data_IF_859541017162
#
_entry.id   IF_859541017162
#
_cell.length_a   1.000
_cell.length_b   1.000
_cell.length_c   1.000
_cell.angle_alpha   90.00
_cell.angle_beta   90.00
_cell.angle_gamma   90.00
#
_symmetry.space_group_name_H-M   'P 1'
#
loop_
_entity.id
_entity.type
_entity.pdbx_description
1 polymer ?
#
# COMPACT_ATOMS: atom_id res chain seq x y z
N UNK A 1 9.90 -30.52 -8.33
CA UNK A 1 8.64 -29.76 -9.11
C UNK A 1 8.62 -27.97 -9.26
N UNK A 2 9.98 -27.61 -8.54
CA UNK A 2 10.06 -26.07 -8.31
C UNK A 2 10.32 -25.86 -9.90
N UNK A 3 11.36 -26.73 -10.74
CA UNK A 3 11.68 -26.20 -12.26
C UNK A 3 10.81 -26.38 -13.63
N UNK A 4 9.17 -26.79 -13.11
CA UNK A 4 8.81 -26.89 -14.11
C UNK A 4 7.87 -25.47 -14.23
N UNK A 5 7.40 -25.00 -13.03
CA UNK A 5 6.74 -23.68 -12.76
C UNK A 5 7.69 -22.61 -14.30
N UNK A 6 9.27 -22.27 -13.69
CA UNK A 6 9.71 -21.63 -14.67
C UNK A 6 10.17 -21.87 -16.04
N UNK A 7 9.66 -23.46 -16.51
CA UNK A 7 9.77 -23.72 -17.81
C UNK A 7 8.15 -23.37 -18.44
N UNK A 8 7.56 -22.83 -17.99
CA UNK A 8 6.07 -23.08 -18.01
C UNK A 8 5.65 -21.14 -18.42
N UNK A 9 6.37 -20.83 -17.92
CA UNK A 9 6.20 -18.76 -17.95
C UNK A 9 7.18 -18.88 -19.17
N UNK A 10 8.43 -19.19 -19.43
CA UNK A 10 8.89 -19.20 -20.53
C UNK A 10 8.85 -19.62 -21.52
N UNK A 11 7.49 -20.66 -21.93
CA UNK A 11 7.27 -21.08 -23.22
C UNK A 11 6.07 -20.63 -23.92
N UNK A 12 6.37 -19.84 -25.27
CA UNK A 12 5.84 -19.27 -26.54
C UNK A 12 4.23 -19.40 -26.15
N UNK A 13 4.08 -20.49 -25.81
CA UNK A 13 2.69 -21.10 -26.23
C UNK A 13 1.66 -21.08 -24.81
N UNK A 14 1.80 -20.59 -23.83
CA UNK A 14 1.25 -20.66 -22.20
C UNK A 14 -0.16 -19.46 -22.54
N UNK A 15 -1.65 -19.58 -22.46
CA UNK A 15 -2.26 -18.64 -22.35
C UNK A 15 -1.98 -17.88 -21.34
N UNK A 16 -2.20 -16.40 -21.83
CA UNK A 16 -2.28 -14.99 -21.28
C UNK A 16 -2.08 -15.05 -19.67
N UNK A 17 -3.60 -15.68 -19.46
CA UNK A 17 -4.48 -15.61 -18.44
C UNK A 17 -3.87 -16.85 -17.39
N UNK A 18 -2.85 -18.07 -18.31
CA UNK A 18 -2.35 -19.41 -17.15
C UNK A 18 -1.35 -18.94 -16.39
N UNK A 19 -0.21 -17.33 -15.95
CA UNK A 19 0.42 -16.89 -15.46
C UNK A 19 -0.45 -16.10 -13.84
N UNK A 20 -1.34 -15.14 -14.81
CA UNK A 20 -2.47 -14.70 -13.92
C UNK A 20 -3.24 -15.58 -12.64
N UNK A 21 -3.71 -16.65 -13.20
CA UNK A 21 -4.52 -17.81 -12.66
C UNK A 21 -3.68 -18.31 -11.85
N UNK A 22 -2.56 -18.60 -11.91
CA UNK A 22 -1.43 -19.33 -11.27
C UNK A 22 -0.93 -18.92 -10.18
N UNK A 23 -0.63 -17.25 -10.43
CA UNK A 23 -0.62 -16.52 -9.12
C UNK A 23 -1.61 -16.41 -8.35
N UNK A 24 -3.40 -16.11 -8.77
CA UNK A 24 -4.46 -15.63 -7.92
C UNK A 24 -4.48 -17.18 -7.25
N UNK A 25 -3.86 -18.21 -7.68
CA UNK A 25 -4.02 -19.52 -7.24
C UNK A 25 -2.94 -19.67 -5.90
N UNK A 26 -1.93 -19.46 -6.11
CA UNK A 26 -0.92 -19.11 -4.85
C UNK A 26 -1.17 -18.33 -3.94
N UNK A 27 -2.09 -17.16 -4.37
CA UNK A 27 -2.66 -16.19 -3.58
C UNK A 27 -3.76 -16.64 -2.67
N UNK A 28 -4.15 -17.79 -2.58
CA UNK A 28 -5.28 -18.52 -2.02
C UNK A 28 -4.82 -18.94 -0.55
N UNK A 29 -5.59 -18.68 0.18
CA UNK A 29 -5.46 -19.29 1.81
C UNK A 29 -5.70 -20.18 1.70
N UNK A 30 -6.02 -21.25 1.30
CA UNK A 30 -6.19 -22.72 1.02
C UNK A 30 -4.65 -23.33 0.85
N UNK A 31 -3.89 -23.14 0.40
CA UNK A 31 -2.46 -23.75 -0.27
C UNK A 31 -1.13 -22.96 0.71
N UNK A 32 -1.04 -22.12 0.68
CA UNK A 32 -0.32 -21.58 1.73
C UNK A 32 1.32 -21.06 0.94
N UNK A 33 1.29 -21.13 -0.13
CA UNK A 33 2.04 -21.24 -1.11
C UNK A 33 2.74 -19.46 -1.53
N UNK A 34 2.68 -18.78 -0.08
CA UNK A 34 2.73 -16.89 -0.59
C UNK A 34 3.85 -16.75 -0.92
N UNK A 35 4.72 -17.71 -0.08
CA UNK A 35 6.32 -16.86 -0.26
C UNK A 35 6.98 -17.45 -2.06
N UNK A 36 6.23 -18.34 -2.06
CA UNK A 36 6.27 -19.08 -4.06
C UNK A 36 5.52 -17.88 -4.95
N UNK A 37 4.83 -17.42 -4.74
CA UNK A 37 3.36 -16.42 -5.24
C UNK A 37 4.43 -14.73 -5.30
N UNK A 38 5.32 -15.11 -4.32
CA UNK A 38 6.03 -13.61 -4.13
C UNK A 38 7.47 -13.74 -4.87
N UNK A 39 8.36 -15.07 -4.46
CA UNK A 39 9.38 -15.17 -5.37
C UNK A 39 9.11 -15.13 -6.66
N UNK A 40 8.28 -16.27 -7.42
CA UNK A 40 7.78 -15.87 -9.27
C UNK A 40 7.24 -14.40 -9.45
N UNK A 41 6.54 -13.64 -9.18
CA UNK A 41 6.29 -12.15 -9.16
C UNK A 41 7.45 -11.51 -9.25
N UNK A 42 8.49 -11.71 -8.22
CA UNK A 42 10.26 -11.02 -8.19
C UNK A 42 10.68 -11.12 -8.98
N UNK A 43 10.48 -12.58 -9.79
CA UNK A 43 11.50 -13.12 -10.92
C UNK A 43 11.17 -12.91 -11.97
N UNK A 44 9.92 -12.35 -12.23
CA UNK A 44 8.72 -12.40 -13.34
C UNK A 44 8.38 -11.20 -13.30
N UNK A 45 9.05 -10.09 -12.71
CA UNK A 45 8.13 -8.84 -12.73
C UNK A 45 7.85 -7.78 -13.96
N UNK A 46 8.38 -8.18 -14.94
CA UNK A 46 8.02 -7.36 -16.49
C UNK A 46 6.87 -8.17 -16.86
N UNK A 47 6.85 -9.50 -16.71
CA UNK A 47 5.69 -10.64 -16.98
C UNK A 47 4.73 -10.28 -16.05
N UNK A 48 4.78 -10.18 -15.45
CA UNK A 48 3.69 -10.13 -13.85
C UNK A 48 2.64 -8.61 -14.22
N UNK A 49 3.78 -7.72 -14.64
CA UNK A 49 3.19 -6.11 -15.32
C UNK A 49 2.76 -6.16 -16.45
N UNK A 50 3.03 -6.97 -17.24
CA UNK A 50 2.53 -6.51 -18.81
C UNK A 50 1.43 -7.58 -18.57
N UNK A 51 1.24 -8.55 -18.18
CA UNK A 51 -0.01 -9.39 -18.46
C UNK A 51 -1.37 -9.10 -17.15
N UNK A 52 -0.61 -8.61 -16.05
CA UNK A 52 -1.52 -8.29 -14.44
C UNK A 52 -1.51 -6.63 -14.62
N UNK A 53 -1.05 -5.68 -15.48
CA UNK A 53 -1.38 -4.14 -15.33
C UNK A 53 -2.69 -3.57 -14.70
N UNK A 54 -3.66 -3.90 -14.70
CA UNK A 54 -4.93 -3.90 -13.88
C UNK A 54 -5.21 -4.11 -12.30
N UNK A 55 -4.46 -5.69 -12.39
CA UNK A 55 -4.72 -6.40 -11.32
C UNK A 55 -3.70 -6.57 -10.68
N UNK A 56 -2.20 -6.12 -11.26
CA UNK A 56 -1.24 -6.41 -10.02
C UNK A 56 -0.77 -5.52 -8.67
N UNK A 57 -1.80 -4.07 -8.49
CA UNK A 57 -1.58 -3.86 -7.24
C UNK A 57 -2.46 -4.38 -6.32
N UNK A 58 -3.95 -5.00 -6.92
CA UNK A 58 -5.01 -5.37 -6.13
C UNK A 58 -4.12 -7.16 -5.48
N UNK A 59 -3.08 -7.94 -6.70
CA UNK A 59 -2.42 -9.00 -6.15
C UNK A 59 -1.56 -8.95 -5.26
N UNK A 60 -0.60 -7.65 -5.48
CA UNK A 60 0.00 -7.28 -4.55
C UNK A 60 -0.41 -7.17 -2.92
N UNK A 61 -1.54 -6.02 -2.88
CA UNK A 61 -2.05 -5.98 -1.75
C UNK A 61 -2.90 -7.11 -0.87
N UNK A 62 -3.41 -8.04 -1.65
CA UNK A 62 -3.69 -9.46 -1.14
C UNK A 62 -2.68 -10.01 -0.44
N UNK A 63 -1.40 -10.14 -1.22
CA UNK A 63 -0.50 -10.55 -0.80
C UNK A 63 0.31 -10.24 0.70
N UNK A 64 0.62 -8.55 0.38
CA UNK A 64 0.83 -7.97 1.69
C UNK A 64 -0.18 -7.97 2.81
N UNK A 65 -1.56 -8.33 2.81
CA UNK A 65 -2.51 -8.30 3.88
C UNK A 65 -2.16 -9.65 4.49
N UNK A 66 -1.74 -10.51 3.70
CA UNK A 66 -1.65 -12.15 4.37
C UNK A 66 -0.80 -11.73 5.39
N UNK A 67 0.95 -11.27 4.75
CA UNK A 67 1.65 -11.13 5.92
C UNK A 67 0.90 -10.00 7.17
N UNK A 68 0.40 -9.24 6.66
CA UNK A 68 -0.12 -7.96 7.96
C UNK A 68 -0.97 -8.82 8.78
N UNK A 69 -1.82 -9.27 8.27
CA UNK A 69 -2.58 -10.43 9.38
C UNK A 69 -2.12 -11.23 10.26
N UNK A 70 -0.44 -11.59 9.68
CA UNK A 70 0.35 -12.57 10.37
C UNK A 70 1.36 -11.85 11.58
N UNK A 71 1.18 -10.24 11.34
CA UNK A 71 1.66 -9.19 12.08
C UNK A 71 3.03 -9.16 11.84
N UNK A 72 3.46 -9.54 10.72
CA UNK A 72 4.80 -9.89 10.50
C UNK A 72 4.98 -8.47 9.19
N UNK A 73 5.49 -7.41 9.75
CA UNK A 73 5.32 -6.19 8.84
C UNK A 73 6.75 -6.16 8.15
N UNK A 74 7.69 -6.92 8.78
CA UNK A 74 9.02 -7.09 7.78
C UNK A 74 8.74 -7.80 6.08
N UNK A 75 8.11 -8.77 6.57
CA UNK A 75 7.76 -9.47 4.82
C UNK A 75 6.70 -8.38 4.19
N UNK A 76 6.17 -7.66 4.61
CA UNK A 76 4.95 -6.84 3.67
C UNK A 76 6.07 -5.66 3.44
N UNK A 77 7.00 -4.86 4.19
CA UNK A 77 7.87 -3.95 3.61
C UNK A 77 8.45 -4.98 2.49
N UNK A 78 9.35 -6.28 2.50
CA UNK A 78 9.87 -6.71 1.51
C UNK A 78 9.41 -6.82 -0.09
N UNK A 79 7.76 -7.22 0.38
CA UNK A 79 6.89 -7.29 -0.84
C UNK A 79 6.66 -5.99 -1.70
N UNK A 80 6.41 -4.88 -0.95
CA UNK A 80 6.38 -3.66 -1.13
C UNK A 80 7.85 -3.07 -1.93
N UNK A 81 8.88 -3.40 -1.36
CA UNK A 81 10.27 -2.66 -1.41
C UNK A 81 10.30 -3.56 -3.37
N UNK A 82 10.20 -4.68 -3.22
CA UNK A 82 10.00 -5.28 -4.54
C UNK A 82 9.39 -4.61 -5.93
N UNK A 83 8.28 -4.00 -5.21
CA UNK A 83 7.03 -3.47 -6.63
C UNK A 83 7.25 -1.57 -6.79
N UNK A 84 8.57 -1.39 -5.97
CA UNK A 84 8.82 0.32 -6.19
C UNK A 84 8.68 0.58 -7.29
N UNK A 85 9.46 0.12 -8.38
CA UNK A 85 9.85 0.67 -9.73
C UNK A 85 8.44 0.46 -10.50
N UNK A 86 7.91 -0.03 -10.27
CA UNK A 86 6.49 -0.27 -10.79
C UNK A 86 5.12 0.21 -10.36
N UNK A 87 5.01 0.16 -8.70
CA UNK A 87 4.65 0.90 -8.35
C UNK A 87 4.06 2.30 -7.30
N UNK A 88 5.06 2.67 -7.57
CA UNK A 88 5.81 4.07 -6.53
C UNK A 88 4.79 5.13 -6.96
N UNK A 89 4.12 5.60 -8.09
CA UNK A 89 2.95 6.14 -8.62
C UNK A 89 1.72 5.93 -7.66
N UNK A 90 0.75 4.93 -7.42
CA UNK A 90 0.04 4.55 -6.94
C UNK A 90 -0.34 4.67 -5.80
N UNK A 91 -1.50 5.74 -5.42
CA UNK A 91 -1.84 6.48 -4.09
C UNK A 91 -1.98 5.31 -2.95
N UNK A 92 -3.07 4.01 -3.61
CA UNK A 92 -2.99 2.99 -2.89
C UNK A 92 -1.68 1.80 -2.27
N UNK A 93 -1.20 2.13 -3.14
CA UNK A 93 0.50 1.57 -2.32
C UNK A 93 1.37 2.15 -1.73
N UNK A 94 1.36 4.07 -2.02
CA UNK A 94 1.73 4.59 -1.14
C UNK A 94 1.33 4.44 0.06
N UNK A 95 -0.13 4.51 0.63
CA UNK A 95 -0.88 4.31 1.38
C UNK A 95 -0.82 3.18 2.44
N UNK A 96 -0.72 2.39 1.56
CA UNK A 96 -0.21 0.91 2.13
C UNK A 96 0.98 0.38 2.56
N UNK A 97 2.11 1.20 1.89
CA UNK A 97 3.38 1.38 2.34
C UNK A 97 3.89 2.32 3.43
N UNK A 98 2.74 3.68 3.94
CA UNK A 98 3.26 4.69 5.06
C UNK A 98 2.41 3.46 6.02
N UNK A 99 1.21 2.71 5.81
CA UNK A 99 0.72 2.55 7.09
C UNK A 99 1.68 0.55 7.37
N UNK A 100 2.64 0.08 6.57
CA UNK A 100 3.72 -0.65 6.92
C UNK A 100 4.53 -0.29 7.62
N UNK A 101 4.99 1.10 7.55
CA UNK A 101 5.98 2.10 8.14
C UNK A 101 5.56 2.54 9.46
N UNK A 102 4.68 2.49 9.44
CA UNK A 102 3.76 3.13 10.90
C UNK A 102 3.28 1.49 11.88
N UNK A 103 3.38 0.75 11.43
CA UNK A 103 2.77 -0.50 12.41
C UNK A 103 4.45 -0.96 12.58
N UNK A 104 5.68 -0.65 12.16
CA UNK A 104 6.93 -1.21 12.87
C UNK A 104 7.08 -0.17 14.02
N UNK A 105 7.12 1.00 14.74
CA UNK A 105 7.08 1.65 15.50
C UNK A 105 8.45 2.61 15.73
N UNK A 106 9.13 1.76 15.03
CA UNK A 106 10.64 2.26 14.38
C UNK A 106 10.56 3.16 13.32
N UNK A 107 9.49 3.19 12.40
CA UNK A 107 9.69 4.02 11.30
C UNK A 107 9.00 5.22 10.97
N UNK A 108 8.51 5.55 11.73
CA UNK A 108 7.74 7.09 11.57
C UNK A 108 8.18 8.12 10.95
N UNK A 109 9.69 8.04 10.73
CA UNK A 109 9.89 9.13 9.64
C UNK A 109 9.87 8.97 8.24
N UNK A 110 9.89 7.34 8.10
CA UNK A 110 9.50 6.63 6.76
C UNK A 110 7.78 6.63 6.31
N UNK A 111 7.22 6.40 7.52
CA UNK A 111 5.51 6.84 6.86
C UNK A 111 5.20 8.09 7.14
N UNK A 112 5.93 9.55 7.54
CA UNK A 112 5.95 10.84 7.11
C UNK A 112 6.33 10.99 5.47
N UNK A 113 7.06 10.19 5.07
CA UNK A 113 7.71 10.22 3.73
C UNK A 113 6.41 10.45 2.96
N UNK A 114 5.61 9.47 3.27
CA UNK A 114 4.73 8.74 2.52
C UNK A 114 3.26 9.58 2.78
N UNK A 115 2.71 9.47 4.17
CA UNK A 115 1.59 10.56 3.98
C UNK A 115 2.10 11.72 4.15
N UNK A 116 2.83 12.59 3.98
CA UNK A 116 2.67 14.37 3.87
C UNK A 116 2.65 14.33 2.60
N UNK A 117 3.14 13.99 1.46
CA UNK A 117 2.90 14.54 0.16
C UNK A 117 1.12 14.35 0.05
N UNK A 118 0.79 13.16 0.47
CA UNK A 118 -0.39 12.72 0.44
C UNK A 118 -1.49 13.71 0.99
N UNK A 119 -1.31 14.25 1.97
CA UNK A 119 -2.09 15.23 2.39
C UNK A 119 -1.85 16.49 2.37
N UNK A 120 -0.39 16.79 1.60
CA UNK A 120 -0.52 18.16 1.19
C UNK A 120 -1.13 18.25 -0.01
N UNK A 121 -0.82 17.68 -0.93
CA UNK A 121 -1.86 17.68 -2.21
C UNK A 121 -3.15 17.80 -2.27
N UNK A 122 -3.78 17.40 -1.16
CA UNK A 122 -5.30 17.72 -1.35
C UNK A 122 -5.48 19.38 -0.91
N UNK A 123 -4.51 20.18 -0.20
CA UNK A 123 -4.68 21.08 0.28
C UNK A 123 -5.77 20.92 1.41
N UNK A 124 -6.60 22.22 0.99
CA UNK A 124 -7.89 22.38 1.83
C UNK A 124 -9.04 21.82 2.13
N UNK A 125 -8.54 20.59 1.08
CA UNK A 125 -10.02 19.59 0.97
C UNK A 125 -9.61 18.21 1.47
N UNK A 126 -8.38 18.83 2.91
CA UNK A 126 -7.90 17.75 3.92
C UNK A 126 -9.03 16.19 4.42
N UNK A 127 -10.19 16.79 4.35
CA UNK A 127 -11.80 15.66 5.10
C UNK A 127 -11.89 14.60 4.09
N UNK A 128 -11.29 14.59 3.01
CA UNK A 128 -11.22 13.55 2.04
C UNK A 128 -10.00 12.65 2.25
N UNK A 129 -9.11 12.65 2.98
CA UNK A 129 -8.06 12.15 3.00
C UNK A 129 -8.82 11.15 4.06
N UNK A 130 -8.66 9.64 4.45
CA UNK A 130 -9.40 9.00 5.60
C UNK A 130 -8.76 9.58 6.96
N UNK A 131 -9.88 9.64 7.69
CA UNK A 131 -9.09 10.38 9.34
C UNK A 131 -7.94 9.25 9.87
N UNK A 132 -7.95 7.82 9.49
CA UNK A 132 -7.14 7.45 9.82
C UNK A 132 -5.46 7.93 9.66
N UNK A 133 -5.44 7.93 7.97
CA UNK A 133 -4.09 8.71 7.48
C UNK A 133 -3.87 9.61 8.14
N UNK A 134 -4.70 10.64 8.82
CA UNK A 134 -4.57 12.00 8.92
C UNK A 134 -4.17 11.67 10.40
N UNK A 135 -4.64 10.92 11.18
CA UNK A 135 -4.32 10.59 12.96
C UNK A 135 -2.84 9.76 13.16
N UNK A 136 -2.74 8.87 11.99
CA UNK A 136 -1.39 8.41 11.69
C UNK A 136 -0.22 9.24 11.62
N UNK A 137 -0.65 10.22 10.67
CA UNK A 137 0.43 11.28 10.20
C UNK A 137 0.83 12.49 11.90
N UNK A 138 -0.78 12.63 12.29
CA UNK A 138 -0.14 13.30 13.53
C UNK A 138 0.60 12.71 14.59
N UNK A 139 0.48 11.31 14.66
CA UNK A 139 0.94 10.85 15.46
C UNK A 139 2.55 10.30 15.31
N UNK A 140 2.83 10.23 13.64
CA UNK A 140 4.28 9.76 13.60
C UNK A 140 5.10 11.47 13.74
N UNK A 141 4.13 12.42 13.44
CA UNK A 141 4.83 13.76 14.07
C UNK A 141 5.48 13.94 15.58
N UNK A 142 4.52 13.37 16.37
CA UNK A 142 4.42 13.11 17.89
C UNK A 142 5.79 12.69 17.84
N UNK A 143 5.74 11.56 17.86
CA UNK A 143 6.56 10.58 17.74
C UNK A 143 8.11 11.04 17.21
N UNK A 144 8.10 12.05 15.96
CA UNK A 144 9.70 12.38 15.47
C UNK A 144 9.53 13.25 16.14
N UNK A 145 9.32 14.10 17.59
CA UNK A 145 9.03 15.33 17.85
C UNK A 145 8.89 16.78 16.77
N UNK A 146 8.00 16.38 16.22
CA UNK A 146 7.85 17.83 15.10
C UNK A 146 6.56 17.75 15.33
N UNK A 147 6.53 18.72 16.70
CA UNK A 147 5.03 18.84 17.10
C UNK A 147 4.45 20.11 16.87
N UNK A 148 5.36 21.02 16.01
CA UNK A 148 4.82 22.08 15.20
C UNK A 148 3.69 21.74 14.22
N UNK A 149 4.49 20.64 13.32
CA UNK A 149 3.84 20.10 12.34
C UNK A 149 2.63 19.48 12.69
N UNK A 150 2.44 18.61 13.78
CA UNK A 150 1.31 18.01 14.47
C UNK A 150 0.57 18.82 14.69
N UNK A 151 0.45 20.32 15.01
CA UNK A 151 -0.63 21.23 16.02
C UNK A 151 -0.66 21.81 14.28
N UNK A 152 -0.14 22.08 13.69
CA UNK A 152 -0.72 23.09 12.03
C UNK A 152 -1.42 21.89 11.60
N UNK A 153 -1.73 20.38 11.57
CA UNK A 153 -1.69 20.03 11.04
C UNK A 153 -3.44 19.68 11.78
N UNK A 154 -3.69 19.62 13.10
CA UNK A 154 -4.43 19.57 13.93
C UNK A 154 -5.72 21.02 13.64
N UNK A 155 -4.87 21.84 13.67
CA UNK A 155 -5.59 22.99 13.76
C UNK A 155 -6.08 23.19 12.23
N UNK A 156 -5.50 22.83 10.90
CA UNK A 156 -6.10 22.42 9.69
C UNK A 156 -7.19 21.47 9.67
N UNK A 157 -7.35 20.40 9.76
CA UNK A 157 -8.90 19.44 10.59
C UNK A 157 -9.83 20.39 11.05
N UNK A 158 -9.39 20.73 12.64
CA UNK A 158 -10.68 21.39 13.15
C UNK A 158 -11.42 22.62 12.54
N UNK A 159 -10.56 23.52 11.52
CA UNK A 159 -11.09 24.58 10.63
C UNK A 159 -11.73 23.78 9.50
N UNK A 160 -11.72 22.80 8.92
CA UNK A 160 -12.43 22.28 7.74
C UNK A 160 -13.75 21.71 8.38
N UNK A 161 -13.24 21.07 9.73
CA UNK A 161 -14.57 19.74 10.10
C UNK A 161 -15.44 21.46 10.63
N UNK A 162 -15.37 22.56 11.01
CA UNK A 162 -16.12 23.31 11.23
C UNK A 162 -16.75 24.32 10.13
N UNK A 163 -15.73 24.22 8.62
CA UNK A 163 -16.05 24.46 7.58
C UNK A 163 -17.58 23.65 7.10
N UNK A 164 -16.91 22.61 7.18
CA UNK A 164 -18.10 21.51 6.77
C UNK A 164 -19.64 21.04 7.35
N UNK A 165 -19.09 21.27 8.94
CA UNK A 165 -20.47 21.58 9.79
C UNK A 165 -21.39 22.93 9.21
N UNK A 166 -20.85 23.77 9.28
CA UNK A 166 -22.05 25.26 8.54
C UNK A 166 -22.43 25.09 7.39
N UNK A 167 -21.63 24.44 6.28
CA UNK A 167 -22.08 24.37 4.85
C UNK A 167 -23.97 23.38 4.98
N UNK A 168 -23.43 22.00 5.77
CA UNK A 168 -24.79 21.37 6.10
C UNK A 168 -25.82 21.45 6.94
N UNK A 169 -25.59 23.02 8.01
CA UNK A 169 -26.39 23.36 8.72
C UNK A 169 -27.45 24.68 7.62
N UNK A 170 -26.43 25.42 6.81
CA UNK A 170 -26.89 26.05 5.94
C UNK A 170 -27.99 25.36 4.88
N UNK A 171 -27.53 24.19 4.73
CA UNK A 171 -28.41 23.42 3.32
C UNK A 171 -29.85 22.77 4.33
N UNK A 172 -30.06 22.62 5.27
CA UNK A 172 -31.16 22.24 6.24
C UNK A 172 -32.04 23.02 6.38
#
# INVERSE_FOLDING_TARGET
MELQSCKLVQNQCCPQETFGNLLLLYCKPSHGLYDLAADVMAENAELTFKHLTQKYVPVLMAMAKIWWDKEDYAQVERIFQQSTDLCSEHNLWKLNVAHTFFMQENKYKEAIHYYEPIVKEVGDNVLTVTAIVLANLCVSYIMTSRNEDAEDLMRKIEKEEERAHYDVSTLA
#
